data_IF_419617642009
#
_entry.id   IF_419617642009
#
_cell.length_a   1.000
_cell.length_b   1.000
_cell.length_c   1.000
_cell.angle_alpha   90.00
_cell.angle_beta   90.00
_cell.angle_gamma   90.00
#
_symmetry.space_group_name_H-M   'P 1'
#
loop_
_entity.id
_entity.type
_entity.pdbx_description
1 polymer ?
#
# COMPACT_ATOMS: atom_id res chain seq x y z
N UNK A 1 85.33 12.98 -92.38
CA UNK A 1 85.71 11.83 -91.93
C UNK A 1 84.37 11.44 -91.44
N UNK A 2 83.25 10.69 -92.06
CA UNK A 2 81.97 10.89 -91.55
C UNK A 2 81.67 9.71 -90.55
N UNK A 3 80.86 9.73 -89.10
CA UNK A 3 80.21 9.12 -88.43
C UNK A 3 78.99 9.19 -88.41
N UNK A 4 78.07 8.75 -89.26
CA UNK A 4 76.90 8.26 -88.62
C UNK A 4 76.03 8.84 -86.92
N UNK A 5 74.80 9.03 -87.27
CA UNK A 5 73.62 8.14 -87.85
C UNK A 5 72.18 9.17 -87.71
N UNK A 6 71.30 8.46 -88.22
CA UNK A 6 70.13 9.47 -88.57
C UNK A 6 69.06 8.74 -87.54
N UNK A 7 69.02 8.65 -86.49
CA UNK A 7 68.13 8.03 -85.37
C UNK A 7 68.42 8.93 -84.25
N UNK A 8 68.64 9.76 -83.47
CA UNK A 8 68.51 10.83 -82.53
C UNK A 8 67.05 10.93 -82.61
N UNK A 9 65.97 9.94 -82.24
CA UNK A 9 64.60 9.46 -81.46
C UNK A 9 65.02 10.48 -80.18
N UNK A 10 64.60 11.41 -80.09
CA UNK A 10 64.44 12.59 -78.95
C UNK A 10 63.34 11.35 -78.01
N UNK A 11 63.94 11.34 -76.38
CA UNK A 11 62.90 10.78 -75.69
C UNK A 11 61.92 11.43 -75.43
N UNK A 12 60.36 10.88 -75.79
CA UNK A 12 59.41 11.36 -75.45
C UNK A 12 58.46 10.89 -74.55
N UNK A 13 58.92 12.16 -73.27
CA UNK A 13 58.14 11.97 -71.86
C UNK A 13 56.77 11.68 -72.59
N UNK A 14 56.82 10.65 -71.41
CA UNK A 14 55.26 9.84 -71.31
C UNK A 14 54.39 10.91 -70.51
N UNK A 15 52.59 10.73 -70.70
CA UNK A 15 52.19 11.69 -70.23
C UNK A 15 52.03 11.09 -68.60
N UNK A 16 52.16 11.56 -67.84
CA UNK A 16 51.52 11.24 -66.13
C UNK A 16 50.08 10.98 -66.28
N UNK A 17 49.97 9.74 -66.60
CA UNK A 17 48.35 9.20 -65.97
C UNK A 17 48.47 7.86 -65.01
N UNK A 18 46.85 7.98 -64.79
CA UNK A 18 46.86 6.83 -63.84
C UNK A 18 47.59 5.01 -64.30
N UNK A 19 47.26 5.32 -65.45
CA UNK A 19 47.74 3.57 -65.74
C UNK A 19 49.32 3.92 -65.58
N UNK A 20 50.15 4.84 -65.82
CA UNK A 20 51.56 4.54 -65.56
C UNK A 20 51.71 3.83 -64.28
N UNK A 21 50.76 3.65 -63.16
CA UNK A 21 50.96 3.17 -61.56
C UNK A 21 50.18 1.44 -61.56
N UNK A 22 49.89 1.80 -62.74
CA UNK A 22 48.84 0.26 -63.04
C UNK A 22 49.48 -0.84 -62.70
N UNK A 23 51.05 -0.62 -63.07
CA UNK A 23 52.15 -1.56 -63.21
C UNK A 23 52.75 -2.28 -61.89
N UNK A 24 52.77 -1.16 -60.70
CA UNK A 24 53.05 -1.78 -59.47
C UNK A 24 51.62 -2.49 -58.82
N UNK A 25 52.07 -3.25 -58.63
CA UNK A 25 50.99 -4.57 -57.51
C UNK A 25 50.82 -4.16 -55.88
N UNK A 26 50.08 -4.50 -55.28
CA UNK A 26 49.84 -3.81 -53.89
C UNK A 26 50.77 -4.42 -52.88
N UNK A 27 51.73 -3.83 -52.41
CA UNK A 27 52.77 -4.09 -51.59
C UNK A 27 54.27 -4.13 -52.23
N UNK A 28 54.47 -3.39 -53.07
CA UNK A 28 56.01 -2.90 -53.56
C UNK A 28 56.41 -1.35 -52.91
N UNK A 29 57.49 -1.60 -52.33
CA UNK A 29 58.23 -0.04 -52.16
C UNK A 29 58.21 0.47 -53.59
N UNK A 30 57.23 1.74 -53.55
CA UNK A 30 57.36 2.60 -54.71
C UNK A 30 58.95 3.11 -55.03
N UNK A 31 60.12 2.73 -56.06
CA UNK A 31 61.28 2.87 -56.40
C UNK A 31 60.88 4.28 -57.20
N UNK A 32 61.03 5.67 -56.32
CA UNK A 32 60.86 6.83 -56.99
C UNK A 32 61.74 6.60 -58.11
N UNK A 33 63.43 6.35 -58.54
CA UNK A 33 64.36 6.84 -58.82
C UNK A 33 64.32 5.36 -60.33
N UNK A 34 63.82 4.55 -60.14
CA UNK A 34 64.14 3.81 -60.80
C UNK A 34 62.30 4.19 -62.03
N UNK A 35 61.67 4.27 -61.14
CA UNK A 35 60.11 5.30 -62.17
C UNK A 35 60.62 6.35 -63.06
N UNK A 36 61.15 7.04 -62.94
CA UNK A 36 61.87 8.16 -62.97
C UNK A 36 62.73 7.94 -64.73
N UNK A 37 63.31 6.86 -64.53
CA UNK A 37 64.51 6.49 -65.27
C UNK A 37 63.53 5.91 -66.47
N UNK A 38 62.79 5.12 -66.02
CA UNK A 38 61.81 4.41 -67.30
C UNK A 38 60.74 5.05 -68.03
N UNK A 39 60.18 5.68 -67.19
CA UNK A 39 59.79 6.89 -68.05
C UNK A 39 60.19 7.77 -68.42
N UNK A 40 61.78 8.08 -68.24
CA UNK A 40 62.31 8.99 -68.99
C UNK A 40 62.16 10.85 -68.72
N UNK A 41 61.44 11.00 -67.47
CA UNK A 41 61.35 12.05 -66.45
C UNK A 41 62.39 12.69 -66.17
N UNK A 42 63.74 11.86 -66.77
CA UNK A 42 64.81 13.17 -66.38
C UNK A 42 65.21 13.87 -67.39
N UNK A 43 64.53 14.62 -68.21
CA UNK A 43 64.49 15.87 -69.35
C UNK A 43 63.73 16.37 -68.55
N UNK A 44 62.42 16.61 -67.96
CA UNK A 44 61.41 16.98 -67.27
C UNK A 44 61.34 18.41 -66.68
N UNK A 45 61.20 19.38 -66.24
CA UNK A 45 61.35 20.37 -65.02
C UNK A 45 60.75 19.86 -63.76
N UNK A 46 61.35 19.59 -63.07
CA UNK A 46 60.94 19.43 -61.59
C UNK A 46 59.42 19.83 -61.56
N UNK A 47 59.69 21.29 -61.77
CA UNK A 47 58.11 22.08 -61.26
C UNK A 47 56.98 21.38 -62.31
N UNK A 48 57.38 21.16 -63.40
CA UNK A 48 55.99 20.43 -64.25
C UNK A 48 55.64 19.21 -63.65
N UNK A 49 56.84 18.39 -63.36
CA UNK A 49 56.42 17.03 -62.95
C UNK A 49 55.38 17.38 -61.35
N UNK A 50 55.78 18.14 -60.92
CA UNK A 50 55.06 18.18 -59.50
C UNK A 50 53.74 18.88 -59.54
N UNK A 51 53.65 19.51 -60.52
CA UNK A 51 52.17 20.30 -60.81
C UNK A 51 51.30 18.90 -61.56
N UNK A 52 52.08 18.47 -62.25
CA UNK A 52 51.02 17.30 -62.59
C UNK A 52 51.12 15.95 -62.21
N UNK A 53 51.39 15.65 -60.84
CA UNK A 53 51.84 14.56 -59.75
C UNK A 53 50.86 15.71 -59.13
N UNK A 54 50.38 16.63 -58.45
CA UNK A 54 49.58 17.30 -57.82
C UNK A 54 48.55 17.11 -58.43
N UNK A 55 47.78 17.38 -59.44
CA UNK A 55 46.91 17.42 -60.30
C UNK A 55 46.61 15.90 -60.11
N UNK A 56 47.15 14.86 -60.46
CA UNK A 56 46.39 13.67 -60.45
C UNK A 56 46.01 13.06 -59.09
N UNK A 57 46.93 13.46 -58.01
CA UNK A 57 46.56 13.26 -56.74
C UNK A 57 45.50 13.43 -56.21
N UNK A 58 45.09 15.32 -56.72
CA UNK A 58 44.00 15.82 -56.48
C UNK A 58 42.42 15.25 -57.43
N UNK A 59 43.11 14.42 -58.40
CA UNK A 59 41.44 13.86 -59.40
C UNK A 59 41.40 12.57 -58.61
N UNK A 60 42.51 11.46 -57.79
CA UNK A 60 42.40 10.26 -57.81
C UNK A 60 41.61 10.70 -55.90
N UNK A 61 41.86 11.64 -55.25
CA UNK A 61 41.39 11.96 -54.24
C UNK A 61 39.73 12.13 -54.99
N UNK A 62 39.44 12.85 -55.44
CA UNK A 62 38.20 13.06 -55.90
C UNK A 62 37.83 11.74 -56.82
N UNK A 63 37.73 11.00 -57.21
CA UNK A 63 37.39 9.69 -57.75
C UNK A 63 36.89 8.70 -56.48
N UNK A 64 38.53 8.68 -55.52
CA UNK A 64 37.86 7.92 -54.38
C UNK A 64 36.85 8.29 -53.78
N UNK A 65 36.50 9.40 -52.96
CA UNK A 65 35.53 10.10 -53.02
C UNK A 65 34.29 9.48 -53.37
N UNK A 66 34.18 9.86 -54.79
CA UNK A 66 32.75 9.47 -55.22
C UNK A 66 32.58 8.04 -55.39
N UNK A 67 33.29 7.40 -55.72
CA UNK A 67 32.84 5.44 -55.18
C UNK A 67 32.76 5.03 -54.37
N UNK A 68 33.42 6.61 -52.94
CA UNK A 68 33.36 5.85 -51.94
C UNK A 68 31.94 6.16 -51.52
N UNK A 69 30.98 7.37 -52.05
CA UNK A 69 30.30 8.14 -51.51
C UNK A 69 28.78 6.86 -51.90
N UNK A 70 29.60 6.08 -53.61
CA UNK A 70 28.58 5.88 -54.36
C UNK A 70 28.05 4.72 -53.88
N UNK A 71 28.71 3.72 -53.12
CA UNK A 71 29.19 2.73 -52.30
C UNK A 71 28.22 2.52 -50.87
N UNK A 72 28.50 3.79 -50.41
CA UNK A 72 27.95 4.12 -48.84
C UNK A 72 26.36 4.54 -49.41
N UNK A 73 26.05 4.72 -50.46
CA UNK A 73 24.37 5.02 -50.71
C UNK A 73 23.85 3.97 -51.25
N UNK A 74 24.82 2.68 -51.63
CA UNK A 74 24.06 1.92 -52.21
C UNK A 74 23.87 0.48 -50.66
N UNK A 75 24.77 0.85 -49.88
CA UNK A 75 24.87 0.12 -48.81
C UNK A 75 23.52 0.33 -47.94
N UNK A 76 23.49 1.87 -47.60
CA UNK A 76 22.18 2.28 -47.13
C UNK A 76 20.70 2.08 -47.60
N UNK A 77 21.00 1.85 -49.37
CA UNK A 77 19.96 1.57 -49.62
C UNK A 77 19.53 0.25 -49.24
N UNK A 78 20.51 -0.39 -49.29
CA UNK A 78 20.29 -2.23 -48.74
C UNK A 78 19.65 -2.34 -47.51
N UNK A 79 20.48 -1.14 -46.40
CA UNK A 79 19.75 -1.32 -45.27
C UNK A 79 18.59 -0.71 -44.79
N UNK A 80 17.95 0.08 -45.57
CA UNK A 80 16.45 0.51 -45.87
C UNK A 80 15.50 -0.93 -46.40
N UNK A 81 15.79 -1.47 -47.73
CA UNK A 81 15.04 -2.23 -48.23
C UNK A 81 14.77 -3.15 -47.13
N UNK A 82 15.82 -3.57 -46.53
CA UNK A 82 16.16 -4.83 -45.40
C UNK A 82 14.80 -4.15 -43.93
N UNK A 83 14.75 -2.90 -43.45
CA UNK A 83 14.45 -2.90 -42.63
C UNK A 83 12.76 -2.91 -42.65
N UNK A 84 12.17 -3.26 -43.47
CA UNK A 84 10.43 -3.67 -43.40
C UNK A 84 10.67 -5.37 -43.20
N UNK A 85 11.39 -6.00 -43.10
CA UNK A 85 11.69 -7.49 -43.12
C UNK A 85 11.70 -8.18 -42.10
N UNK A 86 12.51 -7.35 -40.61
CA UNK A 86 13.11 -7.45 -39.34
C UNK A 86 12.04 -7.97 -38.44
N UNK A 87 11.57 -9.09 -38.14
CA UNK A 87 11.16 -10.20 -37.57
C UNK A 87 10.45 -9.20 -35.61
N UNK A 88 11.59 -8.16 -35.33
CA UNK A 88 11.92 -7.45 -34.21
C UNK A 88 10.76 -6.85 -33.99
N UNK A 89 10.01 -5.86 -35.38
CA UNK A 89 9.13 -5.03 -35.10
C UNK A 89 7.47 -5.24 -34.37
N UNK A 90 6.99 -6.30 -35.52
CA UNK A 90 5.91 -6.81 -34.27
C UNK A 90 5.69 -7.42 -32.97
N UNK A 91 7.17 -8.19 -32.87
CA UNK A 91 7.58 -8.40 -31.71
C UNK A 91 7.30 -7.10 -30.45
N UNK A 92 8.30 -6.05 -30.80
CA UNK A 92 7.91 -5.02 -30.30
C UNK A 92 6.97 -4.35 -30.32
N UNK A 93 5.42 -4.46 -31.12
CA UNK A 93 4.38 -4.16 -30.60
C UNK A 93 3.49 -4.95 -30.13
N UNK A 94 3.62 -6.42 -29.90
CA UNK A 94 3.53 -7.25 -29.09
C UNK A 94 3.71 -7.11 -27.72
N UNK A 95 4.63 -6.78 -27.52
CA UNK A 95 5.33 -5.91 -26.07
C UNK A 95 4.62 -4.69 -25.60
N UNK A 96 4.46 -3.78 -26.69
CA UNK A 96 3.58 -2.36 -26.39
C UNK A 96 2.37 -2.78 -25.96
N UNK A 97 1.75 -3.38 -26.87
CA UNK A 97 0.42 -4.30 -26.75
C UNK A 97 0.18 -4.88 -24.72
N UNK A 98 1.01 -5.49 -24.70
CA UNK A 98 1.14 -6.31 -23.18
C UNK A 98 1.37 -5.44 -22.25
N UNK A 99 2.68 -4.30 -22.31
CA UNK A 99 2.58 -3.37 -21.64
C UNK A 99 1.37 -2.45 -21.12
N UNK A 100 0.84 -1.68 -22.38
CA UNK A 100 -0.16 -1.36 -21.96
C UNK A 100 -1.74 -2.23 -21.41
N UNK A 101 -1.47 -3.26 -21.66
CA UNK A 101 -2.88 -4.24 -20.77
C UNK A 101 -2.20 -4.10 -19.55
N UNK A 102 -0.89 -4.21 -19.55
CA UNK A 102 -0.55 -4.47 -17.73
C UNK A 102 -0.66 -3.19 -17.43
N UNK A 103 -0.59 -2.32 -17.88
CA UNK A 103 -0.65 -1.03 -16.88
C UNK A 103 -2.53 -0.40 -16.98
N UNK A 104 -3.00 -1.23 -17.27
CA UNK A 104 -4.65 -0.98 -17.72
C UNK A 104 -4.81 -1.72 -16.17
N UNK A 105 -4.54 -2.85 -16.85
CA UNK A 105 -4.81 -3.78 -15.18
C UNK A 105 -4.15 -3.37 -13.89
N UNK A 106 -3.08 -2.63 -13.89
CA UNK A 106 -2.38 -2.29 -12.34
C UNK A 106 -3.02 -0.64 -12.08
N UNK A 107 -3.78 -0.27 -13.00
CA UNK A 107 -4.78 1.07 -12.88
C UNK A 107 -5.91 0.47 -12.34
N UNK A 108 -6.24 -0.21 -12.89
CA UNK A 108 -7.95 -1.08 -12.26
C UNK A 108 -7.46 -1.18 -11.00
N UNK A 109 -6.59 -1.87 -10.55
CA UNK A 109 -6.21 -3.01 -9.72
C UNK A 109 -6.20 -1.27 -8.26
N UNK A 110 -5.38 -0.52 -8.62
CA UNK A 110 -5.27 0.40 -7.62
C UNK A 110 -5.93 1.44 -7.45
N UNK A 111 -7.05 2.31 -8.50
CA UNK A 111 -7.67 3.33 -8.52
C UNK A 111 -9.31 2.35 -8.32
N UNK A 112 -9.08 1.00 -8.41
CA UNK A 112 -10.50 0.39 -7.50
C UNK A 112 -10.98 -0.27 -7.20
N UNK A 113 -9.88 -1.66 -7.65
CA UNK A 113 -10.17 -2.79 -6.44
C UNK A 113 -9.48 -2.42 -4.94
N UNK A 114 -8.54 -1.46 -5.15
CA UNK A 114 -7.93 -1.55 -3.69
C UNK A 114 -8.62 -0.40 -2.78
N UNK A 115 -8.77 0.35 -3.23
CA UNK A 115 -10.36 1.51 -2.90
C UNK A 115 -11.07 1.03 -2.38
N UNK A 116 -11.81 -0.05 -3.18
CA UNK A 116 -13.13 -0.66 -3.07
C UNK A 116 -12.74 -1.40 -1.81
N UNK A 117 -11.80 -2.61 -1.49
CA UNK A 117 -11.53 -3.20 -0.58
C UNK A 117 -11.31 -2.66 0.71
N UNK A 118 -10.14 -1.70 0.48
CA UNK A 118 -10.30 -0.49 1.79
C UNK A 118 -11.31 -0.38 2.29
N UNK A 119 -12.52 0.01 1.19
CA UNK A 119 -13.80 0.44 2.13
C UNK A 119 -14.59 -0.24 2.66
N UNK A 120 -14.64 -1.88 2.11
CA UNK A 120 -14.77 -3.13 2.87
C UNK A 120 -14.23 -2.79 4.05
N UNK A 121 -13.19 -3.28 4.29
CA UNK A 121 -12.16 -3.32 5.16
C UNK A 121 -12.98 -2.86 6.14
N UNK A 122 -12.85 -1.36 6.17
CA UNK A 122 -13.24 -0.30 7.06
C UNK A 122 -14.51 -0.23 7.15
N UNK A 123 -15.59 -0.47 6.28
CA UNK A 123 -17.18 -0.90 6.97
C UNK A 123 -16.88 -2.16 7.82
N UNK A 124 -16.68 -3.04 7.63
CA UNK A 124 -16.03 -4.05 8.17
C UNK A 124 -15.82 -3.90 9.96
N UNK A 125 -14.68 -3.38 9.90
CA UNK A 125 -14.07 -2.86 11.25
C UNK A 125 -15.01 -1.95 12.07
N UNK A 126 -15.49 -1.15 11.53
CA UNK A 126 -16.40 -0.59 11.99
C UNK A 126 -17.85 -0.83 12.65
N UNK A 127 -17.98 -1.88 11.30
CA UNK A 127 -19.26 -2.68 11.98
C UNK A 127 -18.66 -3.60 13.41
N UNK A 128 -17.77 -4.23 13.45
CA UNK A 128 -16.85 -5.31 14.44
C UNK A 128 -16.82 -4.36 15.52
N UNK A 129 -16.60 -2.98 15.56
CA UNK A 129 -16.16 -2.60 16.57
C UNK A 129 -17.65 -2.13 17.25
N UNK A 130 -18.65 -1.43 16.05
CA UNK A 130 -20.19 -1.32 16.93
C UNK A 130 -20.71 -2.81 17.69
N UNK A 131 -20.55 -3.80 16.56
CA UNK A 131 -20.57 -5.25 17.77
C UNK A 131 -19.82 -5.64 18.84
N UNK A 132 -18.51 -5.40 19.14
CA UNK A 132 -18.06 -5.52 20.57
C UNK A 132 -19.02 -4.47 21.38
N UNK A 133 -19.20 -3.27 20.84
CA UNK A 133 -19.73 -2.08 21.95
C UNK A 133 -21.30 -3.20 22.30
N UNK A 134 -21.77 -3.77 21.80
CA UNK A 134 -23.44 -4.65 21.42
C UNK A 134 -22.96 -5.59 22.53
N UNK A 135 -22.28 -6.46 22.55
CA UNK A 135 -21.37 -7.53 22.99
C UNK A 135 -21.98 -7.14 24.73
N UNK A 136 -20.49 -5.84 25.28
CA UNK A 136 -20.60 -5.45 26.06
C UNK A 136 -22.00 -4.56 27.02
N UNK A 137 -22.71 -4.34 26.28
CA UNK A 137 -24.24 -3.64 27.08
C UNK A 137 -24.79 -4.40 27.20
N UNK A 138 -24.99 -5.85 26.41
CA UNK A 138 -25.36 -7.27 26.74
C UNK A 138 -25.40 -7.98 27.41
N UNK A 139 -23.87 -8.11 27.94
CA UNK A 139 -23.03 -8.28 29.31
C UNK A 139 -23.83 -7.95 30.31
N UNK A 140 -23.58 -6.63 30.84
CA UNK A 140 -24.08 -5.58 31.66
C UNK A 140 -25.76 -5.46 32.24
N UNK A 141 -25.79 -5.63 30.86
CA UNK A 141 -27.97 -6.29 30.81
C UNK A 141 -27.86 -7.25 31.82
N UNK A 142 -27.49 -8.23 31.04
CA UNK A 142 -27.44 -10.16 31.30
C UNK A 142 -27.26 -9.76 33.01
N UNK A 143 -25.67 -9.41 33.23
CA UNK A 143 -25.37 -8.95 35.05
C UNK A 143 -26.70 -8.37 35.61
N UNK A 144 -26.83 -7.06 35.66
CA UNK A 144 -28.29 -6.51 35.92
C UNK A 144 -29.18 -7.76 35.86
N UNK A 145 -29.78 -8.36 34.86
CA UNK A 145 -31.16 -9.11 35.25
C UNK A 145 -30.47 -10.08 36.11
N UNK A 146 -29.40 -10.56 36.39
CA UNK A 146 -29.43 -11.56 37.18
C UNK A 146 -29.25 -10.96 39.11
N UNK A 147 -28.59 -10.14 38.77
CA UNK A 147 -28.64 -8.85 40.08
C UNK A 147 -30.40 -8.90 40.32
N UNK A 148 -30.74 -8.27 39.83
CA UNK A 148 -32.45 -8.37 40.09
C UNK A 148 -33.01 -9.63 40.55
N UNK A 149 -32.55 -10.41 40.14
CA UNK A 149 -33.30 -11.81 40.49
C UNK A 149 -32.91 -11.93 41.53
N UNK A 150 -31.91 -11.75 41.90
CA UNK A 150 -31.39 -12.33 43.21
C UNK A 150 -31.36 -11.32 44.13
N UNK A 151 -31.95 -9.62 44.26
CA UNK A 151 -32.58 -9.13 45.04
C UNK A 151 -34.17 -9.27 45.06
N UNK A 152 -34.81 -9.63 44.37
CA UNK A 152 -36.15 -10.57 44.07
C UNK A 152 -36.06 -11.56 45.48
N UNK A 153 -35.09 -12.91 44.97
CA UNK A 153 -35.08 -13.72 46.33
C UNK A 153 -34.44 -13.25 47.30
N UNK A 154 -33.63 -12.29 47.74
CA UNK A 154 -33.04 -11.96 48.65
C UNK A 154 -34.57 -10.83 49.64
N UNK A 155 -35.21 -10.00 48.71
CA UNK A 155 -36.62 -9.61 49.18
C UNK A 155 -37.52 -11.03 49.87
N UNK A 156 -37.55 -11.60 49.25
CA UNK A 156 -38.50 -12.97 49.45
C UNK A 156 -38.54 -13.48 50.77
N UNK A 157 -36.49 -13.52 50.94
CA UNK A 157 -35.88 -14.23 52.21
C UNK A 157 -36.06 -13.04 53.06
N UNK A 158 -35.92 -11.68 53.12
CA UNK A 158 -36.11 -10.91 53.95
C UNK A 158 -37.44 -10.26 54.83
N UNK A 159 -38.54 -10.80 53.64
CA UNK A 159 -40.09 -10.61 54.18
C UNK A 159 -40.36 -12.38 54.92
N UNK A 160 -39.93 -13.12 54.61
CA UNK A 160 -39.59 -14.53 55.07
C UNK A 160 -40.06 -14.53 57.03
N UNK A 161 -38.44 -14.10 57.29
CA UNK A 161 -37.35 -13.81 58.02
C UNK A 161 -38.21 -12.47 59.19
N UNK A 162 -38.97 -11.86 58.00
CA UNK A 162 -39.86 -10.47 59.00
C UNK A 162 -41.27 -11.20 59.54
N UNK A 163 -41.11 -12.37 58.75
CA UNK A 163 -42.83 -13.07 59.03
C UNK A 163 -42.94 -14.04 60.19
N UNK A 164 -42.04 -14.70 60.14
CA UNK A 164 -41.60 -15.58 61.08
C UNK A 164 -41.44 -14.89 62.22
N UNK A 165 -42.56 -14.61 63.04
CA UNK A 165 -42.26 -13.60 64.30
C UNK A 165 -42.82 -14.91 65.69
N UNK A 166 -42.40 -16.25 65.66
CA UNK A 166 -43.02 -17.48 66.33
C UNK A 166 -41.74 -18.10 67.19
N UNK A 167 -40.51 -17.42 66.46
CA UNK A 167 -39.47 -18.30 67.42
C UNK A 167 -38.65 -17.08 67.81
N UNK A 168 -38.33 -16.64 68.85
CA UNK A 168 -38.01 -15.61 69.39
C UNK A 168 -36.67 -15.12 69.55
N UNK A 169 -35.86 -15.47 68.16
CA UNK A 169 -34.89 -15.00 68.01
C UNK A 169 -34.81 -14.49 66.29
N UNK A 170 -35.28 -13.27 65.93
CA UNK A 170 -34.87 -12.49 64.78
C UNK A 170 -33.18 -12.37 64.83
N UNK A 171 -32.55 -13.16 64.49
CA UNK A 171 -31.29 -12.66 63.64
C UNK A 171 -31.19 -11.72 63.15
N UNK A 172 -31.02 -10.13 64.08
CA UNK A 172 -31.00 -9.04 63.60
C UNK A 172 -29.74 -8.90 62.56
N UNK A 173 -28.40 -9.62 62.96
CA UNK A 173 -27.13 -9.35 62.38
C UNK A 173 -27.68 -9.74 60.76
N UNK A 174 -28.29 -10.81 60.59
CA UNK A 174 -28.56 -11.65 59.31
C UNK A 174 -29.09 -10.49 58.58
N UNK A 175 -30.69 -9.94 59.27
CA UNK A 175 -31.45 -8.89 58.97
C UNK A 175 -30.19 -7.95 57.99
N UNK A 176 -29.19 -7.28 59.06
CA UNK A 176 -28.74 -6.43 58.42
C UNK A 176 -27.92 -6.72 57.60
N UNK A 177 -27.20 -7.94 57.17
CA UNK A 177 -26.28 -8.10 56.80
C UNK A 177 -27.16 -8.14 54.60
N UNK A 178 -28.89 -8.93 54.64
CA UNK A 178 -29.26 -9.04 53.71
C UNK A 178 -29.54 -7.79 53.59
N UNK A 179 -30.21 -7.02 54.00
CA UNK A 179 -30.23 -5.44 54.01
C UNK A 179 -28.74 -4.57 53.07
N UNK A 180 -28.07 -4.70 53.76
CA UNK A 180 -26.52 -3.89 53.00
C UNK A 180 -26.25 -4.75 52.29
N UNK A 181 -27.02 -6.03 51.44
CA UNK A 181 -26.40 -6.45 50.46
C UNK A 181 -27.72 -6.16 49.13
N UNK A 182 -28.92 -6.27 49.69
CA UNK A 182 -29.99 -5.28 48.79
C UNK A 182 -29.65 -4.09 48.55
N UNK A 183 -29.08 -3.60 49.57
CA UNK A 183 -28.68 -2.07 48.97
C UNK A 183 -27.67 -1.63 48.50
N UNK A 184 -26.50 -2.10 47.90
CA UNK A 184 -25.75 -2.58 47.00
C UNK A 184 -26.37 -3.31 45.55
N UNK A 185 -27.13 -3.84 45.10
CA UNK A 185 -27.34 -4.46 44.48
C UNK A 185 -28.54 -3.24 43.94
N UNK A 186 -29.14 -2.87 44.74
CA UNK A 186 -30.14 -1.77 43.96
C UNK A 186 -29.41 -0.03 43.73
N UNK A 187 -28.28 -0.30 44.57
CA UNK A 187 -27.24 0.66 43.84
C UNK A 187 -26.47 0.60 42.54
N UNK A 188 -25.94 -0.79 42.70
CA UNK A 188 -25.07 -1.14 41.24
C UNK A 188 -26.24 -1.00 40.12
N UNK A 189 -27.54 -1.44 40.64
CA UNK A 189 -28.72 -1.68 39.17
C UNK A 189 -29.40 -0.11 39.19
N UNK A 190 -29.03 1.04 40.17
CA UNK A 190 -29.47 2.06 39.73
C UNK A 190 -28.47 3.16 38.82
N UNK A 191 -26.97 2.95 38.73
CA UNK A 191 -25.77 3.02 38.24
C UNK A 191 -25.92 2.31 36.42
N UNK A 192 -25.89 1.34 36.39
CA UNK A 192 -26.17 0.48 35.49
C UNK A 192 -27.31 0.67 34.60
N UNK A 193 -28.95 1.06 34.75
CA UNK A 193 -29.92 1.69 34.52
C UNK A 193 -29.63 3.05 34.21
N UNK A 194 -29.07 4.02 34.77
CA UNK A 194 -28.78 5.56 34.29
C UNK A 194 -27.83 4.83 32.98
N UNK A 195 -26.61 4.68 33.09
CA UNK A 195 -25.82 4.20 31.96
C UNK A 195 -26.38 3.87 31.12
N UNK A 196 -27.83 2.83 30.96
CA UNK A 196 -28.47 2.32 30.00
C UNK A 196 -29.59 3.48 29.68
N UNK A 197 -29.61 4.40 29.93
CA UNK A 197 -30.80 5.34 30.10
C UNK A 197 -31.18 5.79 28.62
N UNK A 198 -30.36 5.90 27.67
CA UNK A 198 -29.97 6.62 26.33
C UNK A 198 -31.08 5.61 25.09
N UNK A 199 -30.94 3.95 25.93
CA UNK A 199 -31.58 3.21 25.20
C UNK A 199 -32.61 2.98 24.86
N UNK A 200 -33.76 3.32 23.97
CA UNK A 200 -35.14 2.63 24.18
C UNK A 200 -35.08 1.34 23.66
N UNK A 201 -35.34 0.38 24.32
CA UNK A 201 -35.52 -0.90 24.10
C UNK A 201 -36.62 -1.23 25.25
N UNK A 202 -37.29 -2.14 24.92
CA UNK A 202 -38.41 -2.83 25.45
C UNK A 202 -37.95 -3.79 26.63
N UNK A 203 -36.64 -4.30 26.48
CA UNK A 203 -35.72 -5.29 27.27
C UNK A 203 -35.47 -4.42 28.58
N UNK A 204 -35.35 -2.98 28.29
CA UNK A 204 -34.63 -2.07 29.32
C UNK A 204 -35.65 -1.73 29.68
N UNK A 205 -36.80 -1.68 29.51
CA UNK A 205 -38.43 -0.83 30.26
C UNK A 205 -39.05 -2.12 31.14
N UNK A 206 -38.51 -3.17 30.62
CA UNK A 206 -38.69 -4.54 31.59
C UNK A 206 -37.86 -4.40 32.72
N UNK A 207 -36.92 -4.26 32.63
CA UNK A 207 -36.20 -4.33 33.60
C UNK A 207 -35.83 -3.30 34.62
N UNK A 208 -36.19 -1.94 34.28
CA UNK A 208 -36.82 -1.10 34.86
C UNK A 208 -38.01 -1.22 35.69
N UNK A 209 -38.81 -1.63 35.42
CA UNK A 209 -39.79 -2.33 35.92
C UNK A 209 -40.02 -3.22 37.30
N UNK A 210 -38.92 -4.29 36.99
CA UNK A 210 -38.17 -4.97 37.22
C UNK A 210 -37.95 -4.58 38.65
N UNK A 211 -36.91 -3.64 37.88
CA UNK A 211 -35.92 -2.77 39.60
C UNK A 211 -37.01 -1.84 40.29
N UNK A 212 -38.02 -1.69 39.62
CA UNK A 212 -38.95 -0.45 40.66
C UNK A 212 -40.11 -1.36 41.61
N UNK A 213 -40.58 -3.01 41.04
CA UNK A 213 -40.95 -3.84 41.89
C UNK A 213 -40.13 -4.29 43.36
N UNK A 214 -38.78 -4.51 42.69
CA UNK A 214 -37.90 -4.64 43.86
C UNK A 214 -37.44 -3.41 44.89
N UNK A 215 -37.19 -2.34 43.95
CA UNK A 215 -37.40 -1.21 44.91
C UNK A 215 -38.49 -0.74 46.54
N UNK A 216 -39.84 -1.12 45.57
CA UNK A 216 -41.38 -1.02 46.64
C UNK A 216 -41.39 -1.96 47.52
N UNK A 217 -40.74 -3.08 47.28
CA UNK A 217 -40.61 -4.64 48.27
C UNK A 217 -39.49 -4.28 49.06
N UNK A 218 -38.76 -3.75 48.19
CA UNK A 218 -37.52 -3.12 49.67
C UNK A 218 -37.65 -2.61 50.85
N UNK A 219 -38.73 -1.22 50.25
CA UNK A 219 -39.22 -0.14 51.13
C UNK A 219 -40.35 -0.50 51.83
N UNK A 220 -40.72 -1.81 51.65
CA UNK A 220 -41.93 -2.62 52.39
C UNK A 220 -41.11 -3.39 53.74
N UNK A 221 -40.21 -3.57 53.19
CA UNK A 221 -38.89 -4.50 54.13
C UNK A 221 -38.75 -3.79 55.49
N UNK A 222 -37.95 -2.48 54.72
CA UNK A 222 -37.58 -1.24 55.65
C UNK A 222 -38.31 -0.69 56.47
N UNK A 223 -39.90 -0.50 56.03
CA UNK A 223 -40.58 -0.37 56.95
C UNK A 223 -40.96 -1.24 58.19
N UNK A 224 -41.28 -2.21 57.69
CA UNK A 224 -41.89 -3.35 58.62
C UNK A 224 -40.60 -3.45 59.86
N UNK A 225 -39.36 -3.90 59.35
CA UNK A 225 -37.94 -3.55 60.18
C UNK A 225 -38.24 -2.24 61.02
N UNK A 226 -38.18 -0.86 60.73
CA UNK A 226 -38.25 -0.25 61.29
C UNK A 226 -38.88 0.12 62.39
N UNK A 227 -40.04 -0.78 62.02
CA UNK A 227 -41.60 -1.00 63.11
C UNK A 227 -41.24 -1.67 64.21
N UNK A 228 -40.46 -2.33 63.87
CA UNK A 228 -39.47 -3.55 64.86
C UNK A 228 -38.69 -3.26 65.60
N UNK A 229 -37.59 -2.15 65.42
CA UNK A 229 -36.49 -1.49 66.08
C UNK A 229 -37.32 -0.74 66.79
N UNK A 230 -38.67 0.05 66.90
CA UNK A 230 -38.94 0.52 67.12
C UNK A 230 -39.71 0.19 68.53
N UNK A 231 -40.24 -0.66 68.11
CA UNK A 231 -40.60 -2.27 69.28
C UNK A 231 -39.63 -2.68 70.38
N UNK A 232 -38.60 -2.59 70.12
CA UNK A 232 -37.59 -3.26 70.25
C UNK A 232 -35.78 -2.74 70.11
N UNK A 233 -35.95 -1.44 71.03
CA UNK A 233 -34.70 -0.35 71.06
C UNK A 233 -33.67 -0.86 71.20
N UNK A 234 -33.15 -1.82 72.45
CA UNK A 234 -32.10 -2.06 72.88
C UNK A 234 -31.50 -3.84 72.14
N UNK A 235 -32.09 -4.02 71.08
CA UNK A 235 -31.02 -5.28 70.67
C UNK A 235 -30.67 -5.06 68.85
N UNK A 236 -31.12 -3.30 68.85
CA UNK A 236 -31.16 -3.18 67.47
C UNK A 236 -30.84 -1.73 66.80
N UNK A 237 -29.40 -1.41 67.78
CA UNK A 237 -28.25 0.04 68.05
C UNK A 237 -27.44 -0.54 66.48
N UNK A 238 -27.55 -1.85 66.14
CA UNK A 238 -26.39 -2.22 65.47
C UNK A 238 -27.30 -2.11 64.15
N UNK A 239 -28.16 -2.32 63.85
CA UNK A 239 -29.33 -2.18 62.41
C UNK A 239 -29.86 -1.01 62.30
N UNK A 240 -29.96 -0.38 63.29
CA UNK A 240 -30.03 1.45 63.36
C UNK A 240 -29.11 1.81 62.51
N UNK A 241 -28.08 1.63 63.10
CA UNK A 241 -26.43 2.36 62.62
C UNK A 241 -26.38 2.06 61.69
N UNK A 242 -26.67 1.06 60.61
CA UNK A 242 -26.49 -0.04 59.67
C UNK A 242 -27.64 0.85 58.44
N UNK A 243 -28.50 1.17 58.87
CA UNK A 243 -29.71 2.03 58.46
C UNK A 243 -29.48 3.26 58.16
N UNK A 244 -28.96 4.02 59.13
CA UNK A 244 -28.74 4.89 59.20
C UNK A 244 -27.24 5.71 57.91
N UNK A 245 -26.39 4.73 57.95
CA UNK A 245 -25.59 4.60 57.14
C UNK A 245 -25.77 4.59 55.69
N UNK A 246 -26.44 3.90 55.54
CA UNK A 246 -27.77 3.66 54.11
C UNK A 246 -27.78 4.79 53.84
N UNK A 247 -28.64 5.52 54.38
CA UNK A 247 -29.54 6.57 54.35
C UNK A 247 -28.40 7.90 53.88
N UNK A 248 -26.88 7.36 54.62
CA UNK A 248 -25.93 8.66 54.16
C UNK A 248 -24.87 8.71 52.96
N UNK A 249 -25.12 7.45 52.58
CA UNK A 249 -24.30 7.10 51.24
C UNK A 249 -25.38 7.30 50.07
N UNK A 250 -26.33 7.87 50.28
CA UNK A 250 -27.90 8.53 48.97
C UNK A 250 -26.86 9.94 48.84
N UNK A 251 -25.55 10.48 48.79
CA UNK A 251 -25.46 12.30 48.43
C UNK A 251 -24.77 11.85 47.08
#
# INVERSE_FOLDING_TARGET
MDLFDESWDLPVTKNINRDLFTSYEDGEVFDVDSFLLDNNFHYAPLDTLSKDLTLLTQEMDHALLEASSESYKDFVNLCDQFSDTAETRPELQNVKLDLTQFLNKLRKLTETDILNTKEVVKDTVDYLETLDKLVAVLADTKALNSGLQLGEKLCNVLNSLCADNQTGNIEFALCGQVLTQLHHITTKAHTTLQNLQQIDSPMIVQLRSGYHSIIVEFRACLHVMCDKCVANPNETKELVSQLSDMLLTEH
#
